data_IF_220837547268
#
_entry.id   IF_220837547268
#
_cell.length_a   1.000
_cell.length_b   1.000
_cell.length_c   1.000
_cell.angle_alpha   90.00
_cell.angle_beta   90.00
_cell.angle_gamma   90.00
#
_symmetry.space_group_name_H-M   'P 1'
#
loop_
_entity.id
_entity.type
_entity.pdbx_description
1 polymer ?
#
# COMPACT_ATOMS: atom_id res chain seq x y z
N UNK A 1 -14.50 -12.28 5.75
CA UNK A 1 -13.32 -11.87 7.06
C UNK A 1 -13.30 -10.48 6.96
N UNK A 2 -12.89 -9.36 8.14
CA UNK A 2 -12.38 -8.57 8.11
C UNK A 2 -11.24 -8.59 8.32
N UNK A 3 -10.27 -7.77 7.74
CA UNK A 3 -8.92 -7.99 7.62
C UNK A 3 -8.74 -6.85 8.74
N UNK A 4 -7.53 -7.12 9.36
CA UNK A 4 -6.58 -6.42 10.37
C UNK A 4 -6.81 -4.81 9.84
N UNK A 5 -6.65 -3.79 10.74
CA UNK A 5 -6.86 -2.45 10.23
C UNK A 5 -4.92 -2.29 10.02
N UNK A 6 -4.60 -1.29 9.05
CA UNK A 6 -3.55 -0.63 8.82
C UNK A 6 -3.23 0.18 10.08
N UNK A 7 -1.62 0.43 10.25
CA UNK A 7 -1.53 1.30 11.63
C UNK A 7 -0.06 2.18 10.85
N UNK A 8 0.58 1.58 10.30
CA UNK A 8 1.69 2.10 9.28
C UNK A 8 1.88 1.41 7.85
N UNK A 9 1.99 2.50 7.05
CA UNK A 9 2.55 2.61 5.56
C UNK A 9 3.79 3.15 5.06
N UNK A 10 4.67 2.94 4.58
CA UNK A 10 5.82 3.22 4.56
C UNK A 10 6.51 2.67 2.79
N UNK A 11 6.47 4.51 1.93
CA UNK A 11 6.63 3.42 0.70
C UNK A 11 8.21 3.15 0.87
N UNK A 12 9.14 2.55 -0.03
CA UNK A 12 10.36 1.71 -0.05
C UNK A 12 10.71 1.97 -1.39
N UNK A 13 11.67 1.72 -2.22
CA UNK A 13 12.16 1.86 -3.42
C UNK A 13 11.22 1.14 -4.05
N UNK A 14 11.72 1.42 -5.51
CA UNK A 14 11.29 0.05 -6.53
C UNK A 14 9.36 -0.09 -6.57
N UNK A 15 8.99 1.28 -6.15
CA UNK A 15 6.95 1.06 -5.97
C UNK A 15 7.17 -0.01 -5.22
N UNK A 16 7.34 -0.35 -3.64
CA UNK A 16 7.39 -1.17 -2.81
C UNK A 16 6.33 -0.31 -1.75
N UNK A 17 5.76 -1.09 -1.03
CA UNK A 17 4.96 -0.61 0.33
C UNK A 17 5.25 -1.67 1.49
N UNK A 18 6.24 -0.88 2.58
CA UNK A 18 5.34 -1.50 3.84
C UNK A 18 4.73 -1.38 4.56
N UNK A 19 3.44 -2.15 4.70
CA UNK A 19 2.47 -2.26 5.61
C UNK A 19 2.46 -2.82 6.89
N UNK A 20 2.04 -2.11 8.02
CA UNK A 20 2.43 -2.60 8.98
C UNK A 20 0.55 -2.76 9.75
N UNK A 21 0.45 -3.90 10.25
CA UNK A 21 -1.10 -4.50 10.90
C UNK A 21 -1.27 -3.92 12.22
N UNK A 22 -2.23 -3.63 12.68
CA UNK A 22 -2.60 -3.27 13.90
C UNK A 22 -2.20 -5.08 15.41
N UNK A 23 -2.25 -5.79 14.70
CA UNK A 23 -1.62 -6.91 15.04
C UNK A 23 -0.29 -7.32 14.90
N UNK A 24 0.24 -6.61 14.30
CA UNK A 24 1.81 -6.47 14.16
C UNK A 24 2.37 -7.62 12.90
N UNK A 25 1.21 -8.28 12.23
CA UNK A 25 1.54 -8.59 10.89
C UNK A 25 2.53 -7.52 9.97
N UNK A 26 3.48 -7.64 8.87
CA UNK A 26 3.92 -6.32 8.53
C UNK A 26 4.32 -7.39 7.25
N UNK A 27 4.00 -6.40 6.07
CA UNK A 27 3.70 -7.31 4.88
C UNK A 27 4.54 -5.80 3.48
N UNK A 28 4.71 -6.74 2.44
CA UNK A 28 5.46 -5.92 1.47
C UNK A 28 4.52 -5.79 0.39
N UNK A 29 4.22 -4.86 -0.26
CA UNK A 29 2.93 -4.70 -1.21
C UNK A 29 4.16 -3.99 -2.50
N UNK A 30 3.49 -4.78 -3.54
CA UNK A 30 4.04 -4.42 -4.75
C UNK A 30 2.98 -3.59 -5.74
N UNK A 31 3.76 -2.33 -5.88
CA UNK A 31 2.33 -1.44 -6.43
C UNK A 31 3.05 -1.12 -8.13
N UNK A 32 4.43 -1.90 -8.07
CA UNK A 32 4.57 -1.34 -9.82
C UNK A 32 4.27 -2.04 -10.93
N UNK A 33 3.06 -3.52 -10.66
CA UNK A 33 1.94 -4.04 -11.78
C UNK A 33 0.96 -2.79 -11.96
N UNK A 34 0.36 -2.00 -10.95
CA UNK A 34 -0.32 -1.02 -11.27
C UNK A 34 0.05 0.42 -11.92
N UNK A 35 1.35 0.43 -11.87
CA UNK A 35 1.83 2.02 -12.13
C UNK A 35 1.63 2.23 -13.50
N UNK A 36 0.57 1.92 -14.13
CA UNK A 36 0.92 1.65 -15.64
C UNK A 36 -0.72 2.61 -16.51
N UNK A 37 -1.18 2.90 -17.06
CA UNK A 37 -2.01 3.30 -18.05
C UNK A 37 -2.61 4.89 -17.68
N UNK A 38 -3.65 5.37 -17.82
CA UNK A 38 -4.21 6.64 -17.92
C UNK A 38 -4.47 7.25 -16.45
N UNK A 39 -4.62 6.31 -15.25
CA UNK A 39 -5.52 6.34 -13.60
C UNK A 39 -4.30 6.58 -12.90
N UNK A 40 -3.66 4.76 -13.01
CA UNK A 40 -2.69 4.47 -12.12
C UNK A 40 -0.94 5.32 -12.70
N UNK A 41 -0.91 5.70 -13.35
CA UNK A 41 0.30 5.73 -14.58
C UNK A 41 0.97 6.72 -13.86
N UNK A 42 0.12 7.84 -12.72
CA UNK A 42 1.15 8.95 -11.74
C UNK A 42 1.85 8.13 -10.79
N UNK A 43 1.94 6.91 -10.17
CA UNK A 43 2.30 6.36 -9.40
C UNK A 43 3.96 5.97 -9.86
N UNK A 44 3.85 5.68 -10.75
CA UNK A 44 5.42 6.33 -11.54
C UNK A 44 6.35 7.36 -11.01
N UNK A 45 5.69 8.20 -11.11
CA UNK A 45 6.37 9.64 -10.24
C UNK A 45 6.78 9.01 -8.62
N UNK A 46 8.15 9.03 -8.50
CA UNK A 46 8.54 8.82 -6.92
C UNK A 46 8.35 10.11 -6.21
N UNK A 47 7.95 10.98 -6.06
CA UNK A 47 7.56 12.31 -5.45
C UNK A 47 5.90 11.94 -4.90
N UNK A 48 5.24 11.44 -6.22
CA UNK A 48 3.39 11.25 -6.01
C UNK A 48 3.36 10.25 -5.05
N UNK A 49 4.18 8.57 -5.44
CA UNK A 49 3.99 7.12 -5.04
C UNK A 49 4.46 7.69 -3.73
N UNK A 50 5.27 8.52 -2.86
CA UNK A 50 6.10 8.70 -1.79
C UNK A 50 4.57 9.63 -0.80
N UNK A 51 3.72 10.28 -1.38
CA UNK A 51 2.33 10.91 -0.85
C UNK A 51 1.62 9.62 -0.22
N UNK A 52 1.95 8.21 -0.74
CA UNK A 52 0.73 7.60 -0.03
C UNK A 52 0.59 7.97 1.52
N UNK A 53 -0.93 7.27 1.64
CA UNK A 53 -1.29 7.93 2.77
C UNK A 53 -2.71 6.33 3.62
N UNK A 54 -2.91 5.59 5.10
CA UNK A 54 -3.71 5.26 5.44
C UNK A 54 -4.79 5.68 5.06
N UNK A 55 -6.20 5.52 4.32
CA UNK A 55 -7.08 5.97 4.01
C UNK A 55 -8.07 5.48 5.56
N UNK A 56 -9.03 6.55 5.72
CA UNK A 56 -9.94 6.85 6.73
C UNK A 56 -10.54 5.31 7.57
N UNK A 57 -10.32 5.41 8.64
CA UNK A 57 -10.35 4.01 9.79
C UNK A 57 -9.41 2.92 9.25
N UNK A 58 -8.71 3.14 8.46
CA UNK A 58 -6.88 2.03 8.69
C UNK A 58 -7.88 0.88 7.54
N UNK A 59 -8.66 1.22 6.81
CA UNK A 59 -9.15 -0.59 6.06
C UNK A 59 -8.61 0.10 4.44
N UNK A 60 -7.13 0.83 4.39
CA UNK A 60 -6.73 1.00 2.75
C UNK A 60 -5.73 1.97 2.89
N UNK A 61 -5.36 2.27 1.57
CA UNK A 61 -4.05 3.23 1.31
C UNK A 61 -4.60 4.28 0.39
N UNK A 62 -4.38 4.82 -0.23
CA UNK A 62 -4.96 5.91 -1.30
C UNK A 62 -3.35 7.26 -1.42
N UNK A 63 -3.64 7.81 -2.55
CA UNK A 63 -2.80 9.56 -3.06
C UNK A 63 -4.04 9.99 -3.08
N UNK A 64 -2.98 11.51 -3.57
CA UNK A 64 -3.52 12.86 -3.38
C UNK A 64 -5.12 12.92 -4.32
N UNK A 65 -4.54 12.34 -5.33
CA UNK A 65 -5.84 12.36 -6.42
C UNK A 65 -6.15 11.34 -6.38
N UNK A 66 -6.78 10.76 -5.33
CA UNK A 66 -7.76 10.04 -5.04
C UNK A 66 -7.46 8.51 -5.55
N UNK A 67 -6.44 8.53 -6.03
CA UNK A 67 -6.06 6.32 -6.32
C UNK A 67 -5.84 5.86 -4.79
N UNK A 68 -6.68 4.40 -5.14
CA UNK A 68 -6.90 3.83 -3.59
C UNK A 68 -6.70 2.26 -3.99
N UNK A 69 -6.35 1.96 -2.86
CA UNK A 69 -5.78 0.31 -2.93
C UNK A 69 -6.82 -0.40 -1.53
N UNK A 70 -7.70 -1.27 -1.93
CA UNK A 70 -8.53 -1.81 -0.97
C UNK A 70 -7.99 -2.76 -0.05
N UNK A 71 -8.50 -2.96 1.17
CA UNK A 71 -7.26 -3.50 2.51
C UNK A 71 -7.45 -5.16 1.70
N UNK A 72 -8.39 -5.88 1.17
CA UNK A 72 -8.44 -7.00 0.45
C UNK A 72 -7.52 -7.15 -0.65
N UNK A 73 -7.25 -6.50 -1.14
CA UNK A 73 -5.63 -6.25 -2.20
C UNK A 73 -4.42 -6.56 -1.24
N UNK A 74 -4.28 -5.31 -0.82
CA UNK A 74 -3.38 -4.92 0.59
C UNK A 74 -2.62 -6.64 0.88
N UNK A 75 -3.68 -6.92 1.69
CA UNK A 75 -3.73 -7.99 2.05
C UNK A 75 -3.30 -9.61 1.67
N UNK A 76 -4.41 -9.92 0.39
CA UNK A 76 -4.05 -10.71 -0.37
C UNK A 76 -2.89 -11.20 -0.91
N UNK A 77 -2.22 -9.70 -1.65
CA UNK A 77 -1.79 -9.47 -2.71
C UNK A 77 0.15 -9.45 -2.26
N UNK A 78 -0.02 -9.28 -1.00
CA UNK A 78 1.37 -8.63 -0.45
C UNK A 78 1.70 -9.88 -0.18
N UNK A 79 3.00 -9.86 0.34
CA UNK A 79 4.29 -10.74 0.90
C UNK A 79 4.71 -10.80 2.81
N UNK A 80 4.18 -11.89 3.61
CA UNK A 80 4.83 -11.42 5.00
C UNK A 80 6.10 -11.20 4.87
N UNK A 81 6.79 -10.13 5.84
CA UNK A 81 8.29 -9.65 5.85
C UNK A 81 8.62 -10.73 7.21
N UNK A 82 9.20 -11.79 6.80
CA UNK A 82 9.81 -12.51 7.80
C UNK A 82 11.56 -11.48 8.41
N UNK A 83 11.17 -11.08 9.45
CA UNK A 83 12.65 -10.99 10.20
C UNK A 83 13.30 -11.95 10.60
N UNK A 84 14.47 -12.09 9.74
CA UNK A 84 15.25 -13.47 10.12
C UNK A 84 16.23 -13.19 11.49
#
# INVERSE_FOLDING_TARGET
MLQPRLTSVKPLDTLRLLLVYEDGDTREFDVAPYANGPWYGELADAAYFRSVRISDGGTGIEWPHGQDIAPHELHDLSKPVTQS
#
